data_IF_221086068250
#
_entry.id   IF_221086068250
#
_cell.length_a   1.000
_cell.length_b   1.000
_cell.length_c   1.000
_cell.angle_alpha   90.00
_cell.angle_beta   90.00
_cell.angle_gamma   90.00
#
_symmetry.space_group_name_H-M   'P 1'
#
loop_
_entity.id
_entity.type
_entity.pdbx_description
1 polymer ?
#
# COMPACT_ATOMS: atom_id res chain seq x y z
N UNK A 1 -23.64 -59.01 48.95
CA UNK A 1 -24.48 -57.53 49.10
C UNK A 1 -23.25 -56.75 49.41
N UNK A 2 -22.37 -55.47 48.38
CA UNK A 2 -22.58 -54.02 48.88
C UNK A 2 -21.96 -53.48 47.12
N UNK A 3 -22.94 -52.42 47.19
CA UNK A 3 -22.94 -51.82 46.22
C UNK A 3 -21.91 -50.79 45.63
N UNK A 4 -21.60 -51.01 44.12
CA UNK A 4 -21.04 -50.24 43.66
C UNK A 4 -21.44 -48.21 43.78
N UNK A 5 -21.03 -47.71 44.16
CA UNK A 5 -20.98 -46.31 44.12
C UNK A 5 -19.46 -45.38 43.57
N UNK A 6 -19.02 -45.21 42.26
CA UNK A 6 -18.04 -44.55 41.43
C UNK A 6 -18.71 -44.52 40.05
N UNK A 7 -19.97 -44.33 40.30
CA UNK A 7 -20.08 -43.54 38.42
C UNK A 7 -19.97 -42.30 38.36
N UNK A 8 -19.88 -41.54 39.61
CA UNK A 8 -20.12 -40.19 39.57
C UNK A 8 -19.01 -38.98 39.25
N UNK A 9 -17.81 -39.66 38.93
CA UNK A 9 -16.61 -39.01 38.65
C UNK A 9 -15.97 -39.17 37.41
N UNK A 10 -16.65 -39.80 36.14
CA UNK A 10 -16.01 -39.96 34.98
C UNK A 10 -16.41 -38.70 34.43
N UNK A 11 -17.78 -38.12 34.56
CA UNK A 11 -18.79 -37.05 34.05
C UNK A 11 -17.92 -35.63 33.93
N UNK A 12 -17.58 -35.54 35.10
CA UNK A 12 -17.04 -34.30 35.45
C UNK A 12 -15.32 -33.91 34.65
N UNK A 13 -14.96 -35.02 34.29
CA UNK A 13 -13.48 -34.57 33.14
C UNK A 13 -13.43 -34.27 31.84
N UNK A 14 -14.35 -33.85 31.36
CA UNK A 14 -15.09 -33.86 29.87
C UNK A 14 -15.46 -32.36 29.33
N UNK A 15 -15.44 -31.69 30.88
CA UNK A 15 -16.42 -30.33 30.62
C UNK A 15 -14.83 -29.14 30.70
N UNK A 16 -13.79 -29.18 30.61
CA UNK A 16 -12.78 -28.41 30.24
C UNK A 16 -11.66 -28.42 29.21
N UNK A 17 -12.44 -28.53 28.32
CA UNK A 17 -11.50 -28.35 27.47
C UNK A 17 -12.06 -27.32 26.43
N UNK A 18 -12.07 -25.92 27.38
CA UNK A 18 -12.59 -25.07 26.51
C UNK A 18 -11.38 -24.55 25.81
N UNK A 19 -11.70 -24.55 24.31
CA UNK A 19 -10.72 -24.18 23.13
C UNK A 19 -10.96 -22.52 23.12
N UNK A 20 -9.83 -21.96 23.81
CA UNK A 20 -9.55 -20.95 23.70
C UNK A 20 -8.77 -20.31 22.70
N UNK A 21 -9.97 -20.47 21.40
CA UNK A 21 -9.00 -19.93 20.10
C UNK A 21 -8.62 -18.36 20.55
N UNK A 22 -7.52 -18.02 20.76
CA UNK A 22 -6.67 -16.97 20.63
C UNK A 22 -7.24 -15.96 19.88
N UNK A 23 -7.67 -14.90 20.35
CA UNK A 23 -8.12 -13.60 19.18
C UNK A 23 -6.97 -13.50 17.89
N UNK A 24 -8.23 -13.67 16.83
CA UNK A 24 -6.82 -13.35 15.86
C UNK A 24 -6.46 -11.75 16.24
N UNK A 25 -5.88 -11.32 16.41
CA UNK A 25 -5.09 -9.99 16.52
C UNK A 25 -4.60 -9.83 15.30
N UNK A 26 -5.72 -9.33 14.69
CA UNK A 26 -5.62 -8.52 13.34
C UNK A 26 -4.52 -7.76 13.52
N UNK A 27 -2.90 -8.19 13.08
CA UNK A 27 -2.37 -7.01 13.18
C UNK A 27 -2.80 -6.06 11.87
N UNK A 28 -3.20 -4.83 12.78
CA UNK A 28 -3.61 -3.65 12.17
C UNK A 28 -2.19 -3.22 11.72
N UNK A 29 -1.75 -3.34 10.26
CA UNK A 29 -0.07 -2.95 9.40
C UNK A 29 0.33 -2.02 10.10
N UNK A 30 1.28 -1.98 11.15
CA UNK A 30 1.83 -0.54 11.81
C UNK A 30 3.01 -0.40 10.72
N UNK A 31 1.92 1.19 10.19
CA UNK A 31 2.63 1.61 9.23
C UNK A 31 4.23 1.57 9.85
N UNK A 32 5.27 1.41 9.05
CA UNK A 32 6.76 1.40 9.69
C UNK A 32 6.78 3.06 9.19
N UNK A 33 8.21 3.97 9.66
CA UNK A 33 8.37 4.75 10.00
C UNK A 33 8.27 5.67 8.42
N UNK A 34 8.03 6.58 8.28
CA UNK A 34 8.08 7.40 7.28
C UNK A 34 9.66 8.36 7.25
N UNK A 35 10.31 7.84 6.34
CA UNK A 35 11.86 8.82 6.29
C UNK A 35 11.87 9.66 4.60
N UNK A 36 11.92 11.15 5.08
CA UNK A 36 11.98 11.70 4.17
C UNK A 36 12.97 12.74 4.05
N UNK A 37 14.24 12.76 3.03
CA UNK A 37 15.48 13.39 2.54
C UNK A 37 15.00 14.35 1.96
N UNK A 38 16.10 15.36 1.57
CA UNK A 38 15.57 16.53 1.05
C UNK A 38 16.80 17.59 1.19
N UNK A 39 17.13 18.83 0.03
CA UNK A 39 17.92 19.60 0.63
C UNK A 39 17.55 20.65 1.26
N UNK A 40 16.02 21.02 1.69
CA UNK A 40 15.79 21.87 2.79
C UNK A 40 14.19 21.61 3.16
N UNK A 41 14.14 21.98 4.07
CA UNK A 41 12.58 21.76 5.34
C UNK A 41 12.07 23.29 5.94
N UNK A 42 10.77 23.45 5.20
CA UNK A 42 10.29 24.20 6.42
C UNK A 42 8.92 23.79 6.56
N UNK A 43 8.23 24.25 7.80
CA UNK A 43 7.57 24.23 8.63
C UNK A 43 6.26 25.70 8.41
N UNK A 44 4.92 25.41 7.93
CA UNK A 44 4.59 26.72 8.46
C UNK A 44 3.39 26.35 8.68
N UNK A 45 2.12 27.38 9.71
CA UNK A 45 0.99 27.11 10.48
C UNK A 45 1.67 26.85 11.56
N UNK A 46 2.67 26.82 12.07
CA UNK A 46 2.76 26.17 13.24
C UNK A 46 3.22 24.52 13.30
N UNK A 47 3.06 23.96 12.34
CA UNK A 47 3.98 22.78 11.71
C UNK A 47 2.37 21.62 10.74
N UNK A 48 1.12 22.71 11.15
CA UNK A 48 0.17 22.12 10.26
C UNK A 48 0.45 21.52 8.73
N UNK A 49 1.62 22.40 8.09
CA UNK A 49 1.69 22.42 6.72
C UNK A 49 3.58 22.04 6.80
N UNK A 50 4.14 20.98 6.34
CA UNK A 50 5.60 21.01 6.19
C UNK A 50 5.82 20.66 4.66
N UNK A 51 7.23 21.39 4.43
CA UNK A 51 7.45 21.37 3.28
C UNK A 51 8.87 20.98 3.16
N UNK A 52 9.11 20.27 2.20
CA UNK A 52 10.30 19.66 1.71
C UNK A 52 10.58 19.50 0.44
N UNK A 53 11.95 20.14 0.23
CA UNK A 53 12.27 20.84 -1.43
C UNK A 53 14.00 20.79 -1.84
N UNK A 54 14.08 20.50 -2.99
CA UNK A 54 15.57 20.03 -3.60
C UNK A 54 15.40 18.24 -2.94
N UNK A 55 15.53 17.80 -4.14
CA UNK A 55 16.51 16.43 -4.69
C UNK A 55 15.38 15.48 -3.33
N UNK A 56 14.31 15.53 -3.46
CA UNK A 56 12.88 15.04 -2.38
C UNK A 56 13.22 13.11 -2.10
N UNK A 57 13.59 12.51 -1.42
CA UNK A 57 13.57 11.24 -1.28
C UNK A 57 12.67 10.52 -0.22
N UNK A 58 11.27 9.97 -0.34
CA UNK A 58 11.00 9.48 0.89
C UNK A 58 10.72 8.08 0.60
N UNK A 59 10.84 7.74 1.80
CA UNK A 59 10.28 5.89 1.52
C UNK A 59 9.31 5.84 2.86
N UNK A 60 8.31 4.80 2.58
CA UNK A 60 7.37 4.49 3.77
C UNK A 60 7.12 3.03 3.27
N UNK A 61 7.97 2.38 3.97
CA UNK A 61 7.96 0.77 4.13
C UNK A 61 8.69 0.68 2.47
N UNK A 62 8.19 -0.28 1.92
CA UNK A 62 8.76 -0.66 0.58
C UNK A 62 8.17 0.43 -0.10
N UNK A 63 7.67 1.27 0.24
CA UNK A 63 7.46 2.66 -1.06
C UNK A 63 8.26 3.51 -1.24
N UNK A 64 8.72 4.01 -2.79
CA UNK A 64 9.96 5.00 -2.80
C UNK A 64 9.26 6.18 -3.25
N UNK A 65 9.19 7.12 -3.00
CA UNK A 65 8.92 8.57 -3.61
C UNK A 65 10.21 9.26 -4.41
N UNK A 66 10.21 9.69 -5.24
CA UNK A 66 11.30 11.07 -5.83
C UNK A 66 10.53 11.98 -6.20
N UNK A 67 10.09 13.30 -5.69
CA UNK A 67 9.73 14.44 -6.52
C UNK A 67 10.79 15.83 -5.84
N UNK A 68 10.49 16.86 -6.90
CA UNK A 68 11.20 18.09 -6.50
C UNK A 68 10.92 19.09 -5.10
N UNK A 69 9.82 18.81 -4.96
CA UNK A 69 8.86 19.42 -3.77
C UNK A 69 7.81 17.88 -3.30
N UNK A 70 8.03 18.03 -1.60
CA UNK A 70 6.98 17.03 -1.05
C UNK A 70 6.44 18.19 -0.46
N UNK A 71 4.85 18.15 0.10
CA UNK A 71 4.15 18.82 1.04
C UNK A 71 3.48 18.02 1.82
N UNK A 72 3.40 17.98 3.10
CA UNK A 72 2.80 17.15 3.80
C UNK A 72 1.90 17.83 4.84
N UNK A 73 0.36 17.52 4.95
CA UNK A 73 -0.70 18.25 5.75
C UNK A 73 -1.25 17.23 6.93
N UNK A 74 -0.89 18.01 8.05
CA UNK A 74 -1.25 17.68 9.01
C UNK A 74 -2.64 17.99 9.15
N UNK A 75 -3.32 17.22 10.19
CA UNK A 75 -4.60 17.60 11.17
C UNK A 75 -4.45 18.08 12.11
N UNK A 76 -5.59 19.27 12.62
CA UNK A 76 -5.72 20.27 13.21
C UNK A 76 -4.80 20.17 14.89
N UNK A 77 -4.93 18.85 15.05
CA UNK A 77 -4.59 18.92 16.15
C UNK A 77 -2.70 17.66 16.10
N UNK A 78 -2.52 17.74 14.63
CA UNK A 78 -1.27 17.10 14.50
C UNK A 78 -0.57 16.03 15.00
N UNK A 79 -1.88 15.49 15.17
CA UNK A 79 -1.18 13.83 15.47
C UNK A 79 -1.31 12.87 14.26
N UNK A 80 -1.70 12.90 13.18
CA UNK A 80 -1.88 12.66 11.87
C UNK A 80 -1.65 13.31 10.71
N UNK A 81 -1.32 12.95 9.63
CA UNK A 81 -1.10 13.13 8.34
C UNK A 81 -2.60 12.92 7.57
N UNK A 82 -3.01 13.69 7.19
CA UNK A 82 -4.07 14.02 6.31
C UNK A 82 -3.73 13.91 4.93
N UNK A 83 -2.91 14.63 3.93
CA UNK A 83 -2.82 14.48 2.93
C UNK A 83 -1.16 14.65 2.59
N UNK A 84 -0.23 14.20 1.69
CA UNK A 84 0.85 14.31 1.27
C UNK A 84 1.02 14.20 -0.49
N UNK A 85 1.44 15.78 -1.06
CA UNK A 85 1.57 16.23 -1.93
C UNK A 85 3.03 16.50 -2.86
N UNK A 86 3.23 15.14 -3.68
CA UNK A 86 4.50 15.31 -3.59
C UNK A 86 4.48 16.45 -5.81
N UNK A 87 5.15 17.38 -5.83
CA UNK A 87 5.14 18.29 -7.19
C UNK A 87 6.57 18.05 -7.64
N UNK A 88 6.56 17.78 -9.49
CA UNK A 88 7.96 17.76 -10.01
C UNK A 88 8.16 16.55 -10.29
N UNK A 89 8.68 16.20 -11.37
CA UNK A 89 9.62 14.74 -11.15
C UNK A 89 9.11 13.83 -10.43
N UNK A 90 7.61 13.59 -10.24
CA UNK A 90 7.58 12.45 -9.21
C UNK A 90 7.70 10.94 -10.04
N UNK A 91 8.33 10.76 -9.02
CA UNK A 91 9.10 9.20 -9.45
C UNK A 91 8.51 8.06 -8.22
N UNK A 92 7.90 7.03 -8.41
CA UNK A 92 7.20 6.35 -7.33
C UNK A 92 7.29 4.79 -7.83
N UNK A 93 7.88 3.72 -6.78
CA UNK A 93 8.79 2.91 -7.12
C UNK A 93 7.78 2.13 -5.73
N UNK A 94 7.60 0.68 -6.00
CA UNK A 94 7.13 -0.40 -5.23
C UNK A 94 7.09 -1.64 -5.71
N UNK A 95 8.50 -2.45 -4.85
CA UNK A 95 8.87 -3.69 -5.80
C UNK A 95 9.21 -3.61 -6.98
N UNK A 96 8.16 -4.09 -8.11
CA UNK A 96 8.70 -4.61 -9.38
C UNK A 96 8.00 -3.37 -10.28
N UNK A 97 7.09 -2.79 -9.00
CA UNK A 97 5.87 -1.41 -10.04
C UNK A 97 6.55 -0.21 -9.64
N UNK A 98 6.14 0.39 -11.00
CA UNK A 98 6.88 2.07 -11.16
C UNK A 98 6.08 2.85 -11.38
N UNK A 99 5.92 4.46 -11.38
CA UNK A 99 5.14 5.21 -11.77
C UNK A 99 5.56 6.41 -12.01
N UNK A 100 5.45 7.37 -13.00
CA UNK A 100 6.27 8.66 -13.03
C UNK A 100 4.99 9.49 -13.68
N UNK A 101 4.84 10.93 -12.88
CA UNK A 101 4.06 11.97 -13.59
C UNK A 101 4.53 13.51 -12.63
N UNK A 102 3.75 14.35 -13.16
CA UNK A 102 4.07 15.65 -12.55
C UNK A 102 3.62 15.79 -10.95
N UNK A 103 2.65 15.39 -10.70
CA UNK A 103 1.85 15.64 -9.27
C UNK A 103 1.61 14.19 -8.99
N UNK A 104 1.77 13.81 -7.57
CA UNK A 104 0.65 12.88 -6.97
C UNK A 104 0.37 13.27 -5.70
N UNK A 105 -1.03 12.87 -5.31
CA UNK A 105 -1.59 13.56 -3.74
C UNK A 105 -2.11 11.88 -3.37
N UNK A 106 -1.06 11.70 -1.99
CA UNK A 106 -1.32 10.67 -1.32
C UNK A 106 -2.55 11.45 -0.10
N UNK A 107 -3.74 10.28 0.21
CA UNK A 107 -4.46 10.85 0.39
C UNK A 107 -4.95 9.69 1.75
N UNK A 108 -4.52 10.05 3.17
CA UNK A 108 -4.54 8.94 4.27
C UNK A 108 -5.88 8.27 4.59
N UNK A 109 -6.28 8.82 4.69
CA UNK A 109 -8.09 8.14 4.81
C UNK A 109 -8.44 7.70 4.09
N UNK A 110 -8.26 7.79 2.39
CA UNK A 110 -8.99 7.09 1.25
C UNK A 110 -8.23 5.75 1.09
N UNK A 111 -6.51 5.38 2.03
CA UNK A 111 -5.57 5.22 1.58
C UNK A 111 -5.43 4.77 -0.22
N UNK A 112 -5.19 6.25 -0.40
CA UNK A 112 -5.58 6.75 -1.79
C UNK A 112 -4.45 7.13 -2.12
N UNK A 113 -3.58 7.17 -3.99
CA UNK A 113 -2.89 7.87 -4.16
C UNK A 113 -3.53 8.17 -5.84
N UNK A 114 -3.53 9.41 -6.01
CA UNK A 114 -3.73 10.25 -7.34
C UNK A 114 -2.18 10.60 -7.89
N UNK A 115 -1.96 9.69 -9.46
CA UNK A 115 -0.58 10.72 -9.83
C UNK A 115 -1.05 11.08 -11.23
N UNK A 116 -1.01 12.42 -11.64
CA UNK A 116 -1.48 13.21 -12.96
C UNK A 116 0.04 13.29 -13.77
N UNK A 117 -0.03 13.26 -15.04
CA UNK A 117 1.18 13.77 -15.85
C UNK A 117 0.55 14.27 -17.08
N UNK A 118 1.37 15.31 -17.60
CA UNK A 118 1.11 16.33 -18.60
C UNK A 118 2.54 15.93 -19.46
N UNK A 119 2.45 15.21 -20.85
CA UNK A 119 0.83 14.68 -21.43
C UNK A 119 0.35 13.43 -20.54
N UNK A 120 1.41 12.92 -20.11
CA UNK A 120 0.40 11.69 -19.34
C UNK A 120 1.60 11.32 -18.29
N UNK A 121 0.91 10.78 -17.01
CA UNK A 121 1.60 9.91 -16.44
C UNK A 121 1.87 8.57 -16.62
N UNK A 122 2.58 7.73 -16.52
CA UNK A 122 3.14 6.66 -16.89
C UNK A 122 2.68 5.36 -15.62
N UNK A 123 2.71 4.19 -15.62
CA UNK A 123 2.87 3.18 -15.00
C UNK A 123 3.96 2.06 -15.02
N UNK A 124 4.54 1.16 -14.56
CA UNK A 124 4.75 -0.42 -15.22
C UNK A 124 5.20 -1.33 -14.06
N UNK A 125 4.69 -2.26 -14.88
CA UNK A 125 5.26 -3.59 -13.84
C UNK A 125 6.19 -4.95 -14.82
N UNK A 126 7.19 -4.81 -14.64
CA UNK A 126 7.94 -5.50 -15.15
C UNK A 126 7.68 -4.97 -17.00
N UNK A 127 7.45 -5.55 -17.49
CA UNK A 127 7.56 -5.55 -19.28
C UNK A 127 6.31 -4.78 -19.48
N UNK A 128 5.01 -4.85 -18.81
CA UNK A 128 4.16 -4.40 -18.92
C UNK A 128 3.61 -2.71 -18.95
N UNK A 129 2.97 -1.82 -19.38
CA UNK A 129 3.21 -0.41 -19.45
C UNK A 129 1.38 0.26 -19.50
N UNK A 130 1.31 1.03 -18.76
CA UNK A 130 0.08 1.97 -18.81
C UNK A 130 0.55 3.36 -19.17
N UNK A 131 -0.69 3.91 -19.30
CA UNK A 131 -0.14 5.38 -19.81
C UNK A 131 -1.28 6.02 -19.56
N UNK A 132 -1.96 7.42 -18.72
CA UNK A 132 -2.88 7.91 -18.98
C UNK A 132 -2.79 9.40 -18.72
N UNK A 133 -3.52 10.41 -18.28
CA UNK A 133 -3.80 11.92 -17.70
C UNK A 133 -3.46 11.39 -16.31
N UNK A 134 -4.04 10.55 -15.82
CA UNK A 134 -4.52 10.99 -14.64
C UNK A 134 -4.23 9.24 -13.66
N UNK A 135 -3.99 8.68 -12.85
CA UNK A 135 -3.85 7.41 -12.52
C UNK A 135 -4.22 7.17 -10.67
N UNK A 136 -5.22 6.28 -10.73
CA UNK A 136 -5.80 6.16 -9.03
C UNK A 136 -5.57 4.59 -8.42
N UNK A 137 -4.25 4.95 -7.65
CA UNK A 137 -4.09 3.62 -6.65
C UNK A 137 -4.90 3.15 -5.39
N UNK A 138 -5.56 2.47 -5.40
CA UNK A 138 -6.03 2.34 -3.58
C UNK A 138 -5.39 1.10 -3.31
N UNK A 139 -5.02 1.43 -2.15
CA UNK A 139 -3.94 0.66 -1.47
C UNK A 139 -4.49 -0.48 -0.73
N UNK A 140 -5.74 0.08 -0.18
CA UNK A 140 -6.36 -0.60 0.59
C UNK A 140 -7.25 -2.38 -0.34
N UNK A 141 -7.47 -1.99 -1.20
CA UNK A 141 -8.24 -2.72 -2.16
C UNK A 141 -7.07 -3.33 -3.57
N UNK A 142 -6.15 -3.21 -3.50
CA UNK A 142 -5.09 -3.16 -4.29
C UNK A 142 -5.75 -3.17 -5.76
N UNK A 143 -6.18 -1.68 -5.87
CA UNK A 143 -7.01 -1.68 -7.24
C UNK A 143 -6.13 -0.57 -7.73
N UNK A 144 -6.23 -0.26 -9.65
CA UNK A 144 -5.60 0.01 -9.84
C UNK A 144 -6.63 0.63 -11.02
N UNK A 145 -6.63 2.17 -10.91
CA UNK A 145 -7.31 2.73 -12.43
C UNK A 145 -6.70 3.87 -13.10
N UNK A 146 -6.67 3.82 -14.83
CA UNK A 146 -6.42 4.65 -15.49
C UNK A 146 -7.53 5.75 -16.04
N UNK A 147 -7.27 6.74 -16.23
CA UNK A 147 -8.26 7.62 -16.99
C UNK A 147 -7.51 8.82 -18.12
N UNK A 148 -8.34 9.32 -18.99
CA UNK A 148 -8.00 10.35 -19.75
C UNK A 148 -6.81 9.38 -20.55
N UNK A 149 -7.63 9.16 -22.19
CA UNK A 149 -6.54 8.91 -23.39
C UNK A 149 -5.61 7.54 -22.59
N UNK A 150 -6.25 6.67 -22.22
CA UNK A 150 -5.29 5.47 -21.65
C UNK A 150 -4.64 4.88 -22.46
N UNK A 151 -3.76 4.60 -22.83
CA UNK A 151 -2.96 2.97 -23.67
C UNK A 151 -2.16 2.22 -22.48
N UNK A 152 -2.56 0.87 -23.27
CA UNK A 152 -1.62 -0.19 -22.49
C UNK A 152 -0.96 -0.84 -23.30
N UNK A 153 0.41 -1.62 -22.59
CA UNK A 153 0.94 -2.35 -23.28
C UNK A 153 1.33 -3.26 -22.66
N UNK A 154 0.90 -4.71 -23.12
CA UNK A 154 1.40 -5.87 -22.15
C UNK A 154 1.20 -7.26 -22.95
N UNK A 155 2.72 -7.91 -22.56
CA UNK A 155 2.63 -9.39 -22.94
C UNK A 155 2.38 -9.83 -22.03
N UNK A 156 0.94 -10.94 -22.57
CA UNK A 156 1.06 -11.84 -22.57
C UNK A 156 2.20 -13.25 -21.67
N UNK A 157 1.89 -13.98 -20.88
CA UNK A 157 2.83 -14.78 -20.53
C UNK A 157 2.41 -15.95 -21.34
N UNK A 158 3.43 -16.77 -22.13
CA UNK A 158 3.48 -17.87 -22.96
C UNK A 158 2.59 -19.12 -21.81
N UNK A 159 1.62 -19.38 -21.98
CA UNK A 159 0.78 -20.85 -21.57
C UNK A 159 1.24 -21.18 -22.23
N UNK A 160 2.62 -22.10 -21.40
CA UNK A 160 3.42 -23.18 -21.01
C UNK A 160 1.98 -24.47 -21.64
N UNK A 161 1.83 -24.53 -23.12
CA UNK A 161 0.97 -25.83 -23.06
C UNK A 161 1.74 -26.86 -22.37
N UNK A 162 0.87 -27.50 -21.58
CA UNK A 162 1.13 -28.57 -20.49
C UNK A 162 1.30 -29.98 -21.70
N UNK A 163 2.64 -30.16 -21.56
CA UNK A 163 3.10 -31.06 -23.01
C UNK A 163 2.18 -32.49 -22.87
N UNK A 164 1.51 -32.77 -24.38
CA UNK A 164 0.71 -33.99 -24.33
C UNK A 164 1.69 -34.96 -24.36
N UNK A 165 1.65 -36.04 -23.39
CA UNK A 165 2.73 -37.38 -23.92
C UNK A 165 2.63 -37.60 -24.76
N UNK A 166 3.23 -38.32 -25.54
CA UNK A 166 3.33 -39.14 -26.83
C UNK A 166 2.84 -40.35 -25.88
N UNK A 167 1.29 -41.23 -26.45
CA UNK A 167 1.20 -42.01 -26.20
C UNK A 167 2.10 -43.14 -27.15
N UNK A 168 2.34 -44.42 -26.52
CA UNK A 168 3.35 -45.21 -26.93
C UNK A 168 2.62 -46.20 -28.12
#
# INVERSE_FOLDING_TARGET
>A
MKKIKNWGYIIAIILSLTLTIPPHLSAKDKKGPVEINSDRMRSEDGGLKIIFSGNVVGYWGDLKITCDILEVYNTPDKKETEEIVALGNVFITRGLKRAKGDKAIYLDKLQKIILTGTPKATAWEEANMIEGREMIFLLDKDRFVANNRVRMKFYPKDIKEKGEKPKP
#
